data_IF_116568185141
#
_entry.id   IF_116568185141
#
_cell.length_a   1.000
_cell.length_b   1.000
_cell.length_c   1.000
_cell.angle_alpha   90.00
_cell.angle_beta   90.00
_cell.angle_gamma   90.00
#
_symmetry.space_group_name_H-M   'P 1'
#
loop_
_entity.id
_entity.type
_entity.pdbx_description
1 polymer ?
#
# COMPACT_ATOMS: atom_id res chain seq x y z
N UNK A 1 -1.39 6.00 20.12
CA UNK A 1 -1.33 6.64 18.42
C UNK A 1 -2.69 6.63 18.51
N UNK A 2 -3.49 8.22 18.66
CA UNK A 2 -5.04 8.29 18.01
C UNK A 2 -5.22 7.50 16.50
N UNK A 3 -6.46 7.78 16.44
CA UNK A 3 -6.97 7.72 14.92
C UNK A 3 -6.54 7.89 14.37
N UNK A 4 -6.36 9.72 14.24
CA UNK A 4 -5.86 10.52 13.03
C UNK A 4 -4.30 10.20 13.07
N UNK A 5 -3.60 9.80 14.04
CA UNK A 5 -2.02 9.84 13.86
C UNK A 5 -1.60 8.52 13.41
N UNK A 6 -2.64 7.19 13.07
CA UNK A 6 -2.10 6.16 12.70
C UNK A 6 -2.84 6.75 11.24
N UNK A 7 -3.57 6.85 10.38
CA UNK A 7 -4.15 7.60 9.28
C UNK A 7 -2.75 8.15 8.74
N UNK A 8 -2.20 9.23 9.00
CA UNK A 8 -1.32 10.07 8.93
C UNK A 8 -0.01 9.14 8.75
N UNK A 9 0.47 8.18 9.52
CA UNK A 9 1.36 7.33 9.05
C UNK A 9 1.16 6.38 7.53
N UNK A 10 0.03 5.90 7.28
CA UNK A 10 -0.41 5.23 6.33
C UNK A 10 -0.39 5.90 5.47
N UNK A 11 -0.91 7.54 5.51
CA UNK A 11 -0.92 8.46 4.21
C UNK A 11 0.15 8.89 4.07
N UNK A 12 0.98 8.67 4.78
CA UNK A 12 2.91 9.33 4.13
C UNK A 12 3.48 8.06 3.59
N UNK A 13 2.58 7.00 3.00
CA UNK A 13 3.61 5.87 2.47
C UNK A 13 2.92 6.17 0.71
N UNK A 14 3.10 5.99 -0.70
CA UNK A 14 2.85 6.46 -1.63
C UNK A 14 1.61 5.06 -2.14
N UNK A 15 1.30 4.90 -2.90
CA UNK A 15 0.09 4.21 -3.49
C UNK A 15 0.88 3.33 -4.29
N UNK A 16 0.30 2.06 -4.02
CA UNK A 16 0.68 0.71 -4.97
C UNK A 16 0.67 1.32 -6.66
N UNK A 17 1.62 1.26 -7.57
CA UNK A 17 1.10 1.01 -8.73
C UNK A 17 1.32 3.13 -8.88
N UNK A 18 2.04 3.66 -8.44
CA UNK A 18 2.14 4.81 -8.38
C UNK A 18 3.18 5.23 -9.13
N UNK A 19 3.45 6.51 -10.05
CA UNK A 19 4.48 6.85 -10.73
C UNK A 19 5.99 6.37 -10.44
N UNK A 20 6.61 5.87 -10.70
CA UNK A 20 8.16 6.06 -10.52
C UNK A 20 8.55 7.16 -10.47
N UNK A 21 8.43 7.83 -11.30
CA UNK A 21 9.43 9.47 -11.33
C UNK A 21 8.95 9.69 -9.67
N UNK A 22 7.88 10.11 -9.09
CA UNK A 22 7.31 10.37 -8.33
C UNK A 22 7.53 9.50 -6.97
N UNK A 23 8.19 8.69 -6.78
CA UNK A 23 8.52 7.77 -5.81
C UNK A 23 10.02 7.91 -5.16
N UNK A 24 10.13 8.04 -3.88
CA UNK A 24 11.50 8.19 -3.07
C UNK A 24 12.21 6.49 -3.99
N UNK A 25 13.84 6.58 -3.54
CA UNK A 25 14.34 5.67 -4.10
C UNK A 25 13.80 4.38 -3.21
N UNK A 26 13.63 4.07 -1.83
CA UNK A 26 13.42 3.28 -1.64
C UNK A 26 12.19 2.63 -1.80
N UNK A 27 11.24 3.57 -1.69
CA UNK A 27 9.70 3.09 -2.59
C UNK A 27 9.52 2.32 -3.48
N UNK A 28 10.47 3.22 -5.15
CA UNK A 28 10.63 2.64 -6.26
C UNK A 28 11.49 1.03 -5.67
N UNK A 29 12.11 0.99 -5.23
CA UNK A 29 13.03 -0.48 -4.78
C UNK A 29 11.97 -1.33 -4.54
N UNK A 30 10.94 -1.38 -3.38
CA UNK A 30 9.71 -1.69 -2.60
C UNK A 30 9.26 -2.55 -3.80
N UNK A 31 8.18 -1.38 -4.51
CA UNK A 31 7.34 -1.57 -5.52
C UNK A 31 7.94 -2.77 -6.69
N UNK A 32 8.98 -2.12 -6.94
CA UNK A 32 9.67 -3.28 -7.80
C UNK A 32 9.12 -3.37 -9.53
N UNK A 33 9.46 -3.90 -10.58
CA UNK A 33 9.61 -3.45 -11.95
C UNK A 33 8.21 -3.11 -12.38
N UNK A 34 8.40 -2.93 -14.01
CA UNK A 34 7.12 -2.35 -14.93
C UNK A 34 6.13 -3.35 -14.98
N UNK A 35 4.62 -2.71 -14.85
CA UNK A 35 3.71 -3.92 -14.38
C UNK A 35 3.00 -3.25 -16.05
N UNK A 36 2.25 -4.47 -16.34
CA UNK A 36 0.78 -3.93 -17.60
C UNK A 36 -0.30 -2.53 -17.18
N UNK A 37 -0.40 -2.28 -18.42
CA UNK A 37 -1.35 -0.79 -18.28
C UNK A 37 -2.36 -0.77 -17.69
N UNK A 38 -2.90 -2.08 -17.93
CA UNK A 38 -3.98 -2.76 -17.38
C UNK A 38 -4.21 -2.65 -15.85
N UNK A 39 -2.96 -3.63 -15.17
CA UNK A 39 -2.63 -3.83 -13.84
C UNK A 39 -2.75 -2.23 -13.20
N UNK A 40 -2.05 -1.83 -13.38
CA UNK A 40 -2.01 -0.09 -13.17
C UNK A 40 -2.86 0.42 -13.18
N UNK A 41 -4.16 0.92 -13.86
CA UNK A 41 -5.33 0.69 -14.25
C UNK A 41 -6.46 0.26 -13.19
N UNK A 42 -6.28 -1.11 -13.01
CA UNK A 42 -6.76 -1.56 -12.36
C UNK A 42 -6.71 -1.43 -10.47
N UNK A 43 -5.26 -1.44 -9.88
CA UNK A 43 -4.64 -0.44 -9.19
C UNK A 43 -5.55 0.54 -8.52
N UNK A 44 -5.07 1.77 -9.69
CA UNK A 44 -5.30 2.64 -9.29
C UNK A 44 -6.86 3.02 -9.02
N UNK A 45 -8.10 2.37 -9.72
CA UNK A 45 -9.58 1.93 -9.35
C UNK A 45 -9.91 1.40 -8.00
N UNK A 46 -9.07 0.71 -7.77
CA UNK A 46 -8.70 -0.44 -6.11
C UNK A 46 -8.91 0.83 -5.35
N UNK A 47 -7.70 1.35 -5.48
CA UNK A 47 -6.91 2.38 -4.40
C UNK A 47 -7.74 3.47 -4.45
N UNK A 48 -8.53 4.41 -5.42
CA UNK A 48 -9.37 4.57 -5.16
C UNK A 48 -10.57 4.16 -4.42
N UNK A 49 -11.02 3.52 -4.05
CA UNK A 49 -12.06 2.34 -4.02
C UNK A 49 -11.96 2.10 -2.70
N UNK A 50 -10.92 2.25 -2.37
CA UNK A 50 -10.27 2.06 -1.03
C UNK A 50 -9.95 3.25 0.37
N UNK A 51 -9.15 3.82 -0.37
CA UNK A 51 -9.38 5.57 -0.08
C UNK A 51 -10.70 6.12 0.12
N UNK A 52 -11.86 6.23 -0.54
CA UNK A 52 -12.79 6.12 -0.70
C UNK A 52 -13.72 5.93 0.56
N UNK A 53 -13.57 4.03 1.05
CA UNK A 53 -14.42 3.03 2.05
C UNK A 53 -13.52 3.98 3.17
N UNK A 54 -12.38 3.57 3.67
CA UNK A 54 -11.54 3.73 4.54
C UNK A 54 -11.33 5.04 5.20
N UNK A 55 -11.20 5.99 4.25
CA UNK A 55 -10.52 7.29 4.39
C UNK A 55 -9.00 7.44 4.59
N UNK A 56 -8.36 6.21 4.13
CA UNK A 56 -6.77 6.22 4.26
C UNK A 56 -5.91 5.69 3.62
N UNK A 57 -4.46 5.56 3.20
CA UNK A 57 -4.08 5.20 1.88
C UNK A 57 -3.68 3.46 2.51
N UNK A 58 -3.84 2.85 1.14
CA UNK A 58 -3.82 1.17 1.36
C UNK A 58 -2.26 0.95 1.25
N UNK A 59 -1.72 0.27 2.30
CA UNK A 59 -0.41 -0.23 2.78
C UNK A 59 -0.31 -1.53 2.75
N UNK A 60 0.27 -1.95 1.67
CA UNK A 60 0.89 -4.21 2.06
C UNK A 60 2.48 -3.89 1.57
N UNK A 61 2.96 -4.55 2.54
CA UNK A 61 4.68 -5.31 2.27
C UNK A 61 4.39 -5.86 0.92
N UNK A 62 5.08 -5.42 -0.04
CA UNK A 62 5.13 -6.06 -1.35
C UNK A 62 6.39 -7.31 -1.23
N UNK A 63 7.27 -7.33 -0.43
CA UNK A 63 7.90 -8.30 -0.29
C UNK A 63 8.71 -8.73 -1.56
N UNK A 64 8.52 -7.95 -2.63
CA UNK A 64 8.83 -8.99 -3.81
C UNK A 64 8.40 -9.44 -5.01
N UNK A 65 6.72 -9.26 -4.25
CA UNK A 65 5.83 -9.44 -5.30
C UNK A 65 5.50 -8.68 -5.89
N UNK A 66 5.01 -9.50 -7.51
CA UNK A 66 4.65 -8.21 -8.58
C UNK A 66 3.17 -7.48 -7.98
N UNK A 67 3.29 -6.73 -8.58
CA UNK A 67 1.89 -5.48 -8.56
C UNK A 67 0.55 -6.28 -8.61
N UNK A 68 0.74 -7.24 -10.35
CA UNK A 68 -0.33 -8.19 -10.09
C UNK A 68 -0.56 -8.67 -9.40
N UNK A 69 -0.08 -9.68 -8.50
CA UNK A 69 -0.16 -10.09 -6.81
C UNK A 69 -0.58 -9.38 -6.12
N UNK A 70 -1.04 -8.40 -6.03
CA UNK A 70 -1.74 -7.32 -4.52
C UNK A 70 -2.70 -7.23 -5.19
N UNK A 71 -3.40 -7.22 -6.33
CA UNK A 71 -4.76 -6.46 -6.50
C UNK A 71 -6.07 -7.74 -5.90
N UNK A 72 -5.88 -8.68 -6.37
CA UNK A 72 -6.81 -9.52 -5.22
C UNK A 72 -6.55 -9.46 -3.73
N UNK A 73 -5.47 -9.22 -3.43
CA UNK A 73 -5.28 -8.70 -1.97
C UNK A 73 -6.03 -7.53 -1.05
N UNK A 74 -6.16 -6.74 -2.54
CA UNK A 74 -6.60 -5.38 -2.48
C UNK A 74 -8.39 -5.63 -2.54
N UNK A 75 -8.40 -6.09 -3.37
CA UNK A 75 -10.09 -7.11 -3.16
C UNK A 75 -10.45 -7.35 -2.13
N UNK A 76 -9.76 -8.05 -1.67
CA UNK A 76 -9.97 -9.07 -0.38
C UNK A 76 -10.55 -7.95 0.87
N UNK A 77 -9.40 -7.13 0.75
CA UNK A 77 -9.43 -6.09 2.28
C UNK A 77 -10.48 -5.03 1.97
N UNK A 78 -11.22 -4.91 0.82
CA UNK A 78 -11.59 -3.96 0.63
C UNK A 78 -13.62 -4.56 0.88
N UNK A 79 -13.33 -6.22 1.30
CA UNK A 79 -14.17 -6.28 2.28
C UNK A 79 -14.64 -6.02 3.88
N UNK A 80 -13.28 -5.76 4.30
CA UNK A 80 -12.85 -5.52 5.82
C UNK A 80 -13.88 -4.39 6.43
N UNK A 81 -13.89 -4.07 7.64
CA UNK A 81 -13.95 -2.93 8.16
C UNK A 81 -12.58 -2.30 8.44
N UNK A 82 -13.36 -0.70 8.69
CA UNK A 82 -12.65 -0.08 8.39
C UNK A 82 -10.81 -0.04 9.81
N UNK A 83 -11.69 -0.84 10.72
CA UNK A 83 -11.19 -0.78 12.07
C UNK A 83 -10.11 -1.73 11.73
N UNK A 84 -10.62 -3.25 11.59
CA UNK A 84 -9.45 -4.25 11.12
C UNK A 84 -8.89 -4.00 10.18
N UNK A 85 -8.94 -2.84 9.27
CA UNK A 85 -7.89 -2.48 7.92
C UNK A 85 -7.07 -1.17 8.27
N UNK A 86 -7.69 -0.59 9.37
CA UNK A 86 -6.72 0.72 10.23
C UNK A 86 -5.42 -0.29 10.76
N UNK A 87 -5.73 -1.46 11.79
CA UNK A 87 -4.99 -2.00 12.21
C UNK A 87 -3.90 -2.66 11.61
N UNK A 88 -4.64 -4.14 10.62
CA UNK A 88 -3.57 -4.53 9.75
C UNK A 88 -3.09 -3.74 8.46
N UNK A 89 -3.03 -2.19 7.87
CA UNK A 89 -2.33 -1.04 7.20
C UNK A 89 -0.79 -0.97 8.18
N UNK A 90 -0.93 -0.52 10.01
CA UNK A 90 -0.14 -0.38 10.80
C UNK A 90 0.98 -1.81 10.49
N UNK A 91 0.42 -3.00 10.65
CA UNK A 91 1.26 -3.77 10.77
C UNK A 91 2.01 -4.13 9.37
N UNK A 92 1.46 -4.10 8.22
CA UNK A 92 2.00 -3.81 7.24
C UNK A 92 3.39 -2.48 7.21
N UNK A 93 2.70 -1.56 7.69
CA UNK A 93 3.60 -0.47 8.05
C UNK A 93 5.06 -1.04 8.62
N UNK A 94 5.07 -1.72 9.66
CA UNK A 94 5.99 -2.07 10.45
C UNK A 94 6.64 -3.16 9.67
N UNK A 95 5.79 -4.06 8.95
CA UNK A 95 6.77 -4.87 8.30
C UNK A 95 7.23 -4.59 7.16
N UNK A 96 7.23 -2.88 6.32
CA UNK A 96 8.04 -2.23 5.78
C UNK A 96 9.22 -1.74 6.48
N UNK A 97 8.90 -1.28 7.58
CA UNK A 97 9.86 -0.30 8.34
C UNK A 97 10.92 -1.31 8.83
N UNK A 98 10.95 -2.20 9.39
CA UNK A 98 11.83 -3.85 9.68
C UNK A 98 12.79 -3.93 8.18
N UNK A 99 11.83 -4.46 7.26
CA UNK A 99 12.49 -4.81 6.50
C UNK A 99 13.32 -3.82 6.08
N UNK A 100 13.14 -2.48 6.14
CA UNK A 100 14.33 -1.20 5.78
C UNK A 100 15.67 -0.95 6.52
N UNK A 101 15.26 -1.53 8.25
CA UNK A 101 16.19 -1.71 8.97
C UNK A 101 17.21 -2.75 8.84
N UNK A 102 16.62 -4.07 8.53
CA UNK A 102 17.53 -4.73 8.15
C UNK A 102 18.65 -4.93 6.76
N UNK A 103 18.13 -4.11 6.09
CA UNK A 103 18.76 -3.42 4.60
C UNK A 103 19.59 -2.57 4.41
N UNK A 104 19.42 -1.92 5.63
CA UNK A 104 20.82 -0.69 5.95
C UNK A 104 22.28 -1.66 5.75
#
# INVERSE_FOLDING_TARGET
MSDRERVAVLDAHPRIGADPAGLSERSRAEQGHAESATVLRELAALNDAYERKFGFRFVVFVNGRPKSALVPILRERLARSRDEELHFGLEEFLAISRDRLVRE
#
